data_IF_963941358267
#
_entry.id   IF_963941358267
#
_cell.length_a   1.000
_cell.length_b   1.000
_cell.length_c   1.000
_cell.angle_alpha   90.00
_cell.angle_beta   90.00
_cell.angle_gamma   90.00
#
_symmetry.space_group_name_H-M   'P 1'
#
loop_
_entity.id
_entity.type
_entity.pdbx_description
1 polymer ?
#
# COMPACT_ATOMS: atom_id res chain seq x y z
N UNK A 1 -7.14 4.94 -11.42
CA UNK A 1 -6.56 3.59 -11.37
C UNK A 1 -5.55 3.78 -12.60
N UNK A 2 -5.27 4.26 -14.02
CA UNK A 2 -4.65 4.46 -14.52
C UNK A 2 -3.48 5.18 -14.21
N UNK A 3 -3.88 6.46 -13.28
CA UNK A 3 -2.25 7.04 -12.62
C UNK A 3 -1.27 6.15 -11.74
N UNK A 4 -2.10 5.36 -10.85
CA UNK A 4 -1.39 4.65 -10.11
C UNK A 4 -0.86 3.40 -10.27
N UNK A 5 -1.49 3.20 -11.69
CA UNK A 5 -0.45 1.79 -12.20
C UNK A 5 0.48 2.70 -13.18
N UNK A 6 0.47 4.25 -13.56
CA UNK A 6 1.97 4.64 -14.12
C UNK A 6 2.94 4.73 -13.23
N UNK A 7 2.72 4.99 -11.75
CA UNK A 7 3.80 4.44 -10.42
C UNK A 7 4.77 3.48 -10.76
N UNK A 8 4.17 2.22 -11.07
CA UNK A 8 4.94 1.07 -11.44
C UNK A 8 5.26 0.58 -12.69
N UNK A 9 4.95 1.78 -14.03
CA UNK A 9 5.32 1.21 -15.05
C UNK A 9 7.11 0.92 -15.14
N UNK A 10 7.35 2.42 -14.80
CA UNK A 10 9.02 2.45 -15.17
C UNK A 10 10.03 2.44 -13.92
N UNK A 11 9.09 1.19 -13.05
CA UNK A 11 10.03 1.28 -11.63
C UNK A 11 10.36 -0.62 -11.47
N UNK A 12 11.44 -0.75 -11.42
CA UNK A 12 11.96 -1.77 -11.32
C UNK A 12 11.50 -2.35 -9.81
N UNK A 13 10.74 -3.49 -9.96
CA UNK A 13 10.41 -4.00 -8.57
C UNK A 13 11.19 -5.62 -8.41
N UNK A 14 12.63 -5.33 -7.19
CA UNK A 14 13.22 -6.15 -7.03
C UNK A 14 13.15 -6.77 -5.94
N UNK A 15 13.61 -8.10 -5.60
CA UNK A 15 13.37 -8.83 -4.08
C UNK A 15 13.78 -7.78 -3.32
N UNK A 16 13.18 -7.89 -2.19
CA UNK A 16 13.57 -6.54 -0.64
C UNK A 16 12.91 -5.01 -0.84
N UNK A 17 12.36 -5.04 -2.70
CA UNK A 17 11.68 -3.51 -2.69
C UNK A 17 10.59 -3.50 -1.85
N UNK A 18 10.19 -2.39 -1.43
CA UNK A 18 9.14 -2.12 -0.60
C UNK A 18 8.66 -1.22 -1.09
N UNK A 19 6.96 -1.51 -1.04
CA UNK A 19 5.92 -0.43 -1.28
C UNK A 19 5.31 -0.23 -0.50
N UNK A 20 4.92 1.28 0.55
CA UNK A 20 4.79 1.83 1.71
C UNK A 20 3.05 2.28 0.65
N UNK A 21 1.96 1.91 1.38
CA UNK A 21 1.11 2.46 1.15
C UNK A 21 0.12 3.23 2.29
N UNK A 22 0.25 4.08 2.37
CA UNK A 22 -0.51 5.11 3.65
C UNK A 22 -1.50 5.66 3.51
N UNK A 23 -2.80 5.27 4.24
CA UNK A 23 -4.20 5.72 3.71
C UNK A 23 -4.22 6.64 4.54
N UNK A 24 -4.75 8.20 4.23
CA UNK A 24 -4.49 9.22 4.84
C UNK A 24 -6.02 9.85 5.23
N UNK A 25 -7.01 10.03 5.95
CA UNK A 25 -7.77 10.36 6.09
C UNK A 25 -7.82 11.63 5.94
N UNK A 26 -9.07 12.03 4.70
CA UNK A 26 -10.46 11.15 4.57
C UNK A 26 -10.12 10.84 2.96
N UNK A 27 -9.78 10.94 2.20
CA UNK A 27 -9.44 11.20 0.74
C UNK A 27 -7.88 10.21 0.21
N UNK A 28 -6.78 10.71 1.28
CA UNK A 28 -5.70 10.19 0.51
C UNK A 28 -5.17 9.14 1.04
N UNK A 29 -4.73 9.36 -0.46
CA UNK A 29 -3.69 7.96 -0.62
C UNK A 29 -1.99 8.28 -0.96
N UNK A 30 -1.09 7.83 -0.14
CA UNK A 30 0.08 8.30 -0.43
C UNK A 30 0.90 7.00 -0.59
N UNK A 31 1.92 7.38 -1.34
CA UNK A 31 2.60 5.59 -2.26
C UNK A 31 4.04 5.94 -1.91
N UNK A 32 5.00 5.58 -0.91
CA UNK A 32 6.43 5.54 -1.29
C UNK A 32 6.98 4.19 -1.63
N UNK A 33 8.22 4.30 -2.04
CA UNK A 33 8.89 3.03 -2.36
C UNK A 33 10.64 2.90 -1.45
N UNK A 34 10.70 1.89 -1.27
CA UNK A 34 12.08 1.62 -0.83
C UNK A 34 12.67 0.54 -1.31
N UNK A 35 14.03 1.15 -1.82
CA UNK A 35 14.91 -0.32 -2.88
C UNK A 35 15.55 -1.53 -1.91
N UNK A 36 15.62 -1.49 -0.56
CA UNK A 36 15.48 -2.38 0.11
C UNK A 36 14.69 -2.11 1.63
N UNK A 37 14.25 -3.29 2.28
CA UNK A 37 13.34 -2.96 3.46
C UNK A 37 14.22 -3.36 4.44
N UNK A 38 15.47 -4.19 4.06
CA UNK A 38 16.12 -4.68 5.56
C UNK A 38 17.05 -4.08 5.67
N UNK A 39 17.20 -3.01 4.44
CA UNK A 39 18.21 -1.37 4.85
C UNK A 39 17.96 -0.70 6.39
N UNK A 40 16.32 -0.75 6.20
CA UNK A 40 15.78 -0.49 7.67
C UNK A 40 15.18 1.00 7.12
N UNK A 41 14.15 1.34 7.83
CA UNK A 41 13.46 2.58 7.67
C UNK A 41 12.09 2.66 6.90
N UNK A 42 10.87 3.36 7.33
CA UNK A 42 9.99 3.90 6.23
C UNK A 42 10.12 5.50 5.19
N UNK A 43 10.75 5.05 4.07
CA UNK A 43 10.52 6.44 4.00
C UNK A 43 9.79 7.60 3.93
N UNK A 44 10.69 8.55 4.58
CA UNK A 44 10.01 9.68 5.29
C UNK A 44 9.19 10.94 4.09
N UNK A 45 9.36 10.56 2.76
CA UNK A 45 8.85 11.05 1.88
C UNK A 45 8.11 10.63 1.05
N UNK A 46 6.66 10.40 0.31
CA UNK A 46 5.79 10.14 -0.70
C UNK A 46 6.34 10.31 -1.69
N UNK A 47 6.40 9.43 -2.56
CA UNK A 47 6.65 9.13 -4.33
C UNK A 47 5.69 9.56 -4.83
N UNK A 48 4.21 9.24 -4.47
CA UNK A 48 2.95 9.84 -5.19
C UNK A 48 1.88 9.96 -4.13
N UNK A 49 1.55 11.38 -4.08
CA UNK A 49 -0.02 11.21 -3.45
C UNK A 49 -1.01 11.27 -4.57
N UNK A 50 -2.42 10.51 -3.85
CA UNK A 50 -3.43 10.46 -4.70
C UNK A 50 -4.65 11.09 -4.50
N UNK A 51 -5.80 11.48 -4.77
CA UNK A 51 -6.83 12.45 -4.00
C UNK A 51 -7.91 11.18 -4.64
N UNK A 52 -8.56 9.98 -4.26
CA UNK A 52 -9.28 9.28 -4.48
C UNK A 52 -10.10 8.34 -3.43
N UNK A 53 -11.48 8.68 -3.07
CA UNK A 53 -12.00 7.44 -2.06
C UNK A 53 -12.25 6.65 -2.28
N UNK A 54 -12.69 6.07 -4.13
CA UNK A 54 -12.41 4.74 -4.56
C UNK A 54 -11.36 3.80 -4.80
N UNK A 55 -10.10 4.79 -4.82
CA UNK A 55 -9.35 3.82 -5.09
C UNK A 55 -8.56 3.47 -3.38
N UNK A 56 -8.96 4.34 -2.42
CA UNK A 56 -8.95 4.03 -1.13
C UNK A 56 -9.94 2.89 -0.36
N UNK A 57 -10.72 3.04 -0.92
CA UNK A 57 -11.83 1.65 -0.89
C UNK A 57 -11.88 0.73 -1.52
N UNK A 58 -11.38 0.54 -2.54
CA UNK A 58 -10.80 -0.58 -3.91
C UNK A 58 -9.58 -1.27 -2.98
N UNK A 59 -8.00 -0.27 -2.70
CA UNK A 59 -7.41 -1.18 -2.21
C UNK A 59 -7.42 -1.39 -0.98
N UNK A 60 -8.45 -0.81 -0.11
CA UNK A 60 -8.24 -1.57 1.24
C UNK A 60 -9.55 -2.51 1.27
N UNK A 61 -10.27 -2.72 0.31
CA UNK A 61 -11.23 -4.35 -0.09
C UNK A 61 -10.29 -5.38 -0.38
N UNK A 62 -9.21 -5.14 -1.33
CA UNK A 62 -8.12 -6.07 -1.85
C UNK A 62 -7.46 -6.28 -0.35
N UNK A 63 -7.61 -5.75 0.29
CA UNK A 63 -6.06 -6.35 1.26
C UNK A 63 -7.12 -6.80 2.60
N UNK A 64 -8.43 -6.41 3.13
CA UNK A 64 -8.62 -6.35 4.27
C UNK A 64 -10.29 -6.68 4.23
N UNK A 65 -10.63 -6.88 2.77
CA UNK A 65 -12.42 -6.94 2.28
C UNK A 65 -12.92 -9.00 2.82
N UNK A 66 -13.39 -8.88 1.89
CA UNK A 66 -14.21 -9.97 2.03
C UNK A 66 -13.27 -11.26 1.56
N UNK A 67 -12.54 -10.54 0.05
CA UNK A 67 -11.82 -11.99 -0.45
C UNK A 67 -10.35 -11.14 -0.19
N UNK A 68 -10.01 -11.54 0.81
CA UNK A 68 -8.35 -10.80 0.72
C UNK A 68 -7.30 -11.46 0.19
N UNK A 69 -5.99 -10.74 -0.79
CA UNK A 69 -5.16 -11.29 -1.00
C UNK A 69 -4.49 -12.14 -0.39
N UNK A 70 -4.31 -11.79 1.08
CA UNK A 70 -3.83 -12.89 1.92
C UNK A 70 -4.30 -12.84 3.48
N UNK A 71 -5.27 -13.88 3.28
CA UNK A 71 -6.14 -14.44 4.36
C UNK A 71 -5.10 -14.32 5.94
N UNK A 72 -3.71 -14.51 5.97
CA UNK A 72 -3.23 -14.73 6.70
C UNK A 72 -3.07 -13.13 7.74
N UNK A 73 -2.58 -12.19 6.57
CA UNK A 73 -2.76 -10.79 7.26
C UNK A 73 -3.75 -10.48 7.82
N UNK A 74 -5.36 -10.71 7.36
CA UNK A 74 -6.17 -10.64 8.28
C UNK A 74 -6.71 -11.46 9.82
N UNK A 75 -5.94 -12.45 9.49
CA UNK A 75 -6.23 -13.25 10.80
C UNK A 75 -5.39 -12.66 11.90
N UNK A 76 -4.27 -12.29 11.36
CA UNK A 76 -3.30 -11.53 12.80
C UNK A 76 -4.21 -10.39 13.06
N UNK A 77 -4.12 -9.54 11.96
CA UNK A 77 -4.94 -8.29 12.45
C UNK A 77 -6.01 -8.34 13.37
N UNK A 78 -6.92 -9.26 13.43
CA UNK A 78 -8.37 -9.32 14.42
C UNK A 78 -7.55 -10.50 15.61
N UNK A 79 -6.59 -10.97 15.63
CA UNK A 79 -5.75 -11.58 16.43
C UNK A 79 -5.05 -10.48 17.48
N UNK A 80 -4.80 -9.77 17.13
CA UNK A 80 -4.46 -8.02 17.39
C UNK A 80 -5.66 -7.19 18.03
N UNK A 81 -6.89 -7.58 17.10
CA UNK A 81 -7.63 -6.11 17.94
C UNK A 81 -8.72 -7.03 18.39
N UNK A 82 -8.87 -8.05 18.80
CA UNK A 82 -9.25 -8.87 20.32
C UNK A 82 -9.09 -8.57 21.59
#
# INVERSE_FOLDING_TARGET
LDEFGKLFKDRSLKKNTGVYITWCQPSTLQVAFSDDVTAGGVPSAASATFESHGLLAALFDIYLGKEPVSPSLVGSIATIAS
#
